data_IF_757025483997
#
_entry.id   IF_757025483997
#
_cell.length_a   1.000
_cell.length_b   1.000
_cell.length_c   1.000
_cell.angle_alpha   90.00
_cell.angle_beta   90.00
_cell.angle_gamma   90.00
#
_symmetry.space_group_name_H-M   'P 1'
#
loop_
_entity.id
_entity.type
_entity.pdbx_description
1 polymer ?
#
# COMPACT_ATOMS: atom_id res chain seq x y z
N UNK A 1 19.79 -59.65 -3.73
CA UNK A 1 20.91 -58.93 -4.39
C UNK A 1 21.14 -60.13 -5.61
N UNK A 2 20.52 -59.08 -6.38
CA UNK A 2 21.78 -59.27 -7.91
C UNK A 2 22.29 -58.72 -8.48
N UNK A 3 23.27 -58.42 -9.08
CA UNK A 3 24.68 -57.33 -9.10
C UNK A 3 24.42 -56.95 -10.69
N UNK A 4 25.11 -55.70 -10.41
CA UNK A 4 25.30 -54.70 -11.98
C UNK A 4 25.96 -55.41 -12.61
N UNK A 5 25.50 -55.36 -14.08
CA UNK A 5 26.02 -55.49 -15.02
C UNK A 5 26.84 -53.90 -15.61
N UNK A 6 28.30 -53.63 -15.36
CA UNK A 6 28.82 -52.94 -16.02
C UNK A 6 28.92 -53.34 -17.57
N UNK A 7 29.04 -52.31 -18.50
CA UNK A 7 29.21 -52.48 -19.72
C UNK A 7 30.06 -50.95 -20.46
N UNK A 8 31.40 -51.00 -20.61
CA UNK A 8 32.55 -50.31 -21.19
C UNK A 8 31.62 -50.74 -22.35
N UNK A 9 31.65 -49.59 -22.99
CA UNK A 9 32.10 -49.50 -24.73
C UNK A 9 32.83 -48.31 -24.83
N UNK A 10 33.94 -48.16 -25.39
CA UNK A 10 35.37 -47.12 -25.69
C UNK A 10 35.62 -47.00 -27.30
N UNK A 11 35.41 -45.91 -27.64
CA UNK A 11 36.07 -46.09 -29.45
C UNK A 11 35.72 -44.53 -29.72
N UNK A 12 36.60 -43.19 -30.04
CA UNK A 12 37.88 -43.39 -30.29
C UNK A 12 38.15 -42.89 -32.09
N UNK A 13 38.80 -41.80 -32.03
CA UNK A 13 39.26 -41.20 -32.82
C UNK A 13 38.95 -39.85 -32.93
N UNK A 14 39.58 -38.50 -32.81
CA UNK A 14 40.93 -38.42 -33.72
C UNK A 14 40.76 -37.80 -35.07
N UNK A 15 41.21 -37.21 -35.78
CA UNK A 15 42.30 -36.02 -35.94
C UNK A 15 41.98 -35.31 -36.61
N UNK A 16 42.87 -34.08 -37.05
CA UNK A 16 42.72 -32.42 -36.76
C UNK A 16 42.69 -31.62 -38.24
N UNK A 17 42.52 -30.40 -38.11
CA UNK A 17 43.08 -29.11 -38.69
C UNK A 17 42.81 -29.12 -40.25
N UNK A 18 42.30 -28.52 -41.01
CA UNK A 18 42.51 -27.35 -41.81
C UNK A 18 42.03 -25.56 -41.81
N UNK A 19 43.64 -24.91 -42.52
CA UNK A 19 43.47 -23.37 -42.72
C UNK A 19 42.91 -23.27 -43.78
N UNK A 20 42.49 -22.32 -44.21
CA UNK A 20 41.97 -21.59 -45.49
C UNK A 20 41.72 -20.22 -45.18
N UNK A 21 42.66 -19.18 -45.08
CA UNK A 21 42.34 -17.88 -45.09
C UNK A 21 42.02 -17.59 -46.77
N UNK A 22 40.99 -16.62 -47.00
CA UNK A 22 40.85 -15.90 -48.19
C UNK A 22 40.96 -14.25 -48.05
N UNK A 23 41.79 -13.61 -48.41
CA UNK A 23 41.91 -12.30 -48.01
C UNK A 23 41.02 -11.35 -49.27
N UNK A 24 40.56 -9.99 -48.15
CA UNK A 24 40.49 -8.51 -49.17
C UNK A 24 38.68 -8.79 -49.24
N UNK A 25 38.03 -7.67 -49.02
CA UNK A 25 38.39 -6.10 -48.85
C UNK A 25 37.17 -5.35 -48.14
N UNK A 26 37.56 -4.25 -47.59
CA UNK A 26 36.40 -3.34 -46.91
C UNK A 26 35.06 -2.93 -47.95
N UNK A 27 33.57 -2.97 -47.96
CA UNK A 27 33.01 -1.93 -48.43
C UNK A 27 31.62 -1.68 -46.44
N UNK A 28 31.74 -0.34 -46.32
CA UNK A 28 31.65 0.26 -45.90
C UNK A 28 29.82 0.61 -46.73
N UNK A 29 28.50 0.04 -45.80
CA UNK A 29 27.15 0.48 -45.84
C UNK A 29 26.79 -0.13 -44.66
N UNK A 30 26.74 1.19 -43.91
CA UNK A 30 25.66 2.11 -42.92
C UNK A 30 24.13 1.41 -43.39
N UNK A 31 23.22 1.02 -42.95
CA UNK A 31 22.17 0.70 -42.85
C UNK A 31 20.96 -0.59 -42.04
N UNK A 32 20.41 0.58 -40.85
CA UNK A 32 19.54 0.25 -40.21
C UNK A 32 18.70 -0.95 -39.47
N UNK A 33 18.67 -1.63 -38.37
CA UNK A 33 18.32 -2.42 -37.92
C UNK A 33 16.60 -2.06 -37.70
N UNK A 34 15.69 -2.20 -38.26
CA UNK A 34 14.49 -2.16 -38.08
C UNK A 34 13.91 -3.57 -37.12
N UNK A 35 14.33 -3.12 -36.00
CA UNK A 35 13.57 -4.06 -34.90
C UNK A 35 11.91 -3.28 -34.66
N UNK A 36 11.06 -3.95 -33.76
CA UNK A 36 9.73 -3.88 -33.91
C UNK A 36 9.40 -2.81 -32.97
N UNK A 37 9.15 -1.83 -32.89
CA UNK A 37 8.99 -0.90 -32.24
C UNK A 37 7.35 -1.34 -31.25
N UNK A 38 7.30 -1.53 -30.11
CA UNK A 38 6.24 -1.66 -29.44
C UNK A 38 5.44 -0.06 -29.20
N UNK A 39 4.64 0.00 -28.81
CA UNK A 39 3.86 1.66 -28.38
C UNK A 39 4.25 1.45 -27.29
N UNK A 40 4.29 2.81 -26.97
CA UNK A 40 4.72 3.26 -25.80
C UNK A 40 3.39 4.20 -25.23
N UNK A 41 2.91 3.57 -24.58
CA UNK A 41 1.65 4.12 -23.95
C UNK A 41 2.00 5.36 -22.74
N UNK A 42 1.73 6.78 -23.25
CA UNK A 42 2.05 7.64 -22.36
C UNK A 42 0.37 7.85 -21.64
N UNK A 43 1.24 8.15 -20.24
CA UNK A 43 -0.13 7.91 -19.11
C UNK A 43 -0.56 9.90 -19.14
N UNK A 44 -1.58 9.95 -19.11
CA UNK A 44 -2.40 11.47 -19.44
C UNK A 44 -1.68 12.44 -18.76
N UNK A 45 -1.10 13.16 -19.01
CA UNK A 45 -1.06 14.17 -17.81
C UNK A 45 -2.15 15.21 -18.39
N UNK A 46 -2.63 15.17 -17.02
CA UNK A 46 -4.07 16.10 -16.83
C UNK A 46 -3.44 16.31 -15.25
N UNK A 47 -2.31 17.13 -15.38
CA UNK A 47 -2.16 18.68 -14.30
C UNK A 47 -1.47 19.65 -14.94
N UNK A 48 -1.97 20.42 -15.48
CA UNK A 48 -1.10 21.43 -16.05
C UNK A 48 -2.57 22.66 -16.62
N UNK A 49 -3.12 23.19 -15.33
CA UNK A 49 -3.83 24.29 -16.27
C UNK A 49 -3.83 24.58 -14.75
N UNK A 50 -3.39 25.75 -13.58
CA UNK A 50 -4.22 26.36 -13.06
C UNK A 50 -3.03 28.05 -12.91
N UNK A 51 -3.39 28.73 -14.23
CA UNK A 51 -3.15 30.37 -14.01
C UNK A 51 -3.32 31.04 -13.24
N UNK A 52 -2.62 32.04 -12.32
CA UNK A 52 -2.72 33.07 -11.36
C UNK A 52 -3.76 34.16 -12.30
N UNK A 53 -4.80 34.34 -11.95
CA UNK A 53 -5.59 35.76 -12.38
C UNK A 53 -4.69 36.93 -11.74
N UNK A 54 -4.76 37.98 -12.32
CA UNK A 54 -4.56 39.22 -12.15
C UNK A 54 -5.55 40.07 -11.67
N UNK A 55 -5.18 40.91 -10.87
CA UNK A 55 -6.30 41.89 -9.75
C UNK A 55 -6.94 42.98 -10.61
N UNK A 56 -7.47 43.65 -10.37
CA UNK A 56 -7.63 45.16 -11.03
C UNK A 56 -7.77 46.16 -9.47
N UNK A 57 -7.24 47.04 -9.66
CA UNK A 57 -7.23 48.38 -8.91
C UNK A 57 -8.28 49.13 -9.72
N UNK A 58 -9.06 50.27 -8.59
CA UNK A 58 -9.84 51.16 -9.08
C UNK A 58 -10.63 51.82 -7.90
N UNK A 59 -10.36 53.08 -8.03
CA UNK A 59 -10.85 53.90 -7.06
C UNK A 59 -12.19 55.21 -7.64
N UNK A 60 -12.64 55.58 -6.10
CA UNK A 60 -13.66 56.70 -5.92
C UNK A 60 -15.17 56.58 -6.30
N UNK A 61 -16.32 57.11 -6.17
CA UNK A 61 -16.51 57.99 -5.14
C UNK A 61 -17.60 58.13 -4.39
N UNK A 62 -17.58 59.13 -2.98
CA UNK A 62 -18.96 59.83 -2.59
C UNK A 62 -19.67 60.45 -2.68
N UNK A 63 -20.81 60.59 -2.74
CA UNK A 63 -21.14 61.80 -1.31
C UNK A 63 -22.34 61.37 -0.45
N UNK A 64 -22.48 62.15 0.45
CA UNK A 64 -22.76 62.94 1.49
C UNK A 64 -24.66 62.89 1.40
N UNK A 65 -25.85 62.91 1.77
CA UNK A 65 -25.95 63.15 3.77
C UNK A 65 -27.09 62.59 4.29
N UNK A 66 -27.50 62.47 5.06
CA UNK A 66 -28.11 63.15 6.78
C UNK A 66 -28.72 62.97 7.50
N UNK A 67 -28.34 63.19 8.62
CA UNK A 67 -28.58 62.67 9.82
C UNK A 67 -30.22 63.03 10.19
N UNK A 68 -31.12 62.20 11.09
CA UNK A 68 -31.74 62.38 12.09
C UNK A 68 -32.19 61.32 12.86
N UNK A 69 -32.20 61.70 14.20
CA UNK A 69 -31.94 60.48 15.49
C UNK A 69 -33.26 60.81 16.48
N UNK A 70 -34.33 60.17 16.82
CA UNK A 70 -33.87 59.88 18.04
C UNK A 70 -33.55 57.96 18.44
N UNK A 71 -33.19 57.51 19.76
CA UNK A 71 -33.12 56.79 20.41
C UNK A 71 -34.62 57.10 21.37
N UNK A 72 -35.05 56.41 21.94
CA UNK A 72 -34.65 54.42 23.00
C UNK A 72 -35.55 53.44 22.83
N UNK A 73 -34.88 52.25 22.51
CA UNK A 73 -35.37 50.98 23.44
C UNK A 73 -36.85 50.32 23.27
N UNK A 74 -36.89 48.89 23.37
CA UNK A 74 -36.02 48.04 23.98
C UNK A 74 -35.95 46.99 23.01
N UNK A 75 -34.98 45.81 24.31
CA UNK A 75 -34.23 44.59 23.19
C UNK A 75 -35.40 43.67 23.30
N UNK A 76 -34.84 42.69 22.04
CA UNK A 76 -35.20 40.91 21.68
C UNK A 76 -33.60 41.27 21.51
N UNK A 77 -33.01 40.52 22.24
CA UNK A 77 -31.97 39.54 21.78
C UNK A 77 -32.13 38.06 21.39
N UNK A 78 -32.08 37.41 20.36
CA UNK A 78 -32.00 36.40 20.11
C UNK A 78 -30.79 35.74 21.13
N UNK A 79 -31.23 34.57 21.30
CA UNK A 79 -30.84 33.73 22.58
C UNK A 79 -29.22 33.17 22.57
N UNK A 80 -28.22 33.75 22.85
CA UNK A 80 -27.24 33.88 23.03
C UNK A 80 -26.80 32.43 22.42
N UNK A 81 -26.53 32.45 20.98
CA UNK A 81 -25.65 30.74 21.24
C UNK A 81 -24.17 31.05 21.70
N UNK A 82 -23.95 29.78 22.94
CA UNK A 82 -22.90 30.09 23.59
C UNK A 82 -21.58 29.77 22.69
N UNK A 83 -21.00 30.81 21.92
CA UNK A 83 -19.72 30.58 21.41
C UNK A 83 -18.68 30.22 22.80
N UNK A 84 -17.95 29.11 23.01
CA UNK A 84 -16.37 29.10 23.48
C UNK A 84 -17.36 28.15 25.19
N UNK A 85 -17.61 26.51 24.55
CA UNK A 85 -16.82 25.34 25.02
C UNK A 85 -15.71 25.24 24.54
N UNK A 86 -14.78 25.52 25.29
CA UNK A 86 -13.05 24.49 25.21
C UNK A 86 -13.41 22.98 24.46
N UNK A 87 -12.63 22.62 23.40
CA UNK A 87 -13.17 21.31 22.71
C UNK A 87 -12.76 20.27 23.63
N UNK A 88 -14.08 19.75 24.51
CA UNK A 88 -13.94 18.81 25.34
C UNK A 88 -13.07 17.59 24.67
N UNK A 89 -11.97 17.43 26.02
CA UNK A 89 -11.46 16.28 25.50
C UNK A 89 -12.02 15.10 25.24
N UNK A 90 -12.14 14.63 23.99
CA UNK A 90 -12.97 13.45 23.56
C UNK A 90 -12.62 12.20 23.49
N UNK A 91 -13.40 11.55 24.39
CA UNK A 91 -13.00 10.17 24.93
C UNK A 91 -13.76 9.85 23.31
N UNK A 92 -13.22 8.48 23.00
CA UNK A 92 -12.98 7.60 22.00
C UNK A 92 -13.94 6.18 22.54
N UNK A 93 -15.02 6.27 21.99
CA UNK A 93 -15.63 4.73 22.48
C UNK A 93 -15.49 3.79 20.99
N UNK A 94 -15.67 2.24 21.04
CA UNK A 94 -15.76 1.60 20.13
C UNK A 94 -17.24 0.67 20.11
N UNK A 95 -17.48 0.48 18.93
CA UNK A 95 -19.05 0.14 18.31
C UNK A 95 -18.68 -1.25 18.66
N UNK A 96 -19.89 -2.07 19.25
CA UNK A 96 -19.58 -3.02 19.84
C UNK A 96 -20.38 -4.30 19.16
N UNK A 97 -21.25 -3.47 18.16
CA UNK A 97 -22.52 -4.55 16.97
C UNK A 97 -22.36 -4.29 16.06
N UNK A 98 -22.14 -5.50 15.28
CA UNK A 98 -21.97 -5.74 14.02
C UNK A 98 -23.04 -4.19 12.39
N UNK A 99 -24.07 -4.32 13.12
CA UNK A 99 -24.92 -2.91 12.82
C UNK A 99 -25.79 -2.02 13.59
N UNK A 100 -24.57 -1.43 14.30
CA UNK A 100 -25.38 -0.18 15.33
C UNK A 100 -26.07 0.73 14.76
N UNK A 101 -27.16 1.21 15.17
CA UNK A 101 -27.71 2.57 14.04
C UNK A 101 -27.25 3.57 15.30
N UNK A 102 -26.51 4.95 14.55
CA UNK A 102 -27.24 5.91 14.91
C UNK A 102 -28.14 6.33 14.54
N UNK A 103 -28.48 7.62 15.74
CA UNK A 103 -29.84 8.25 15.39
C UNK A 103 -29.96 9.08 15.48
N UNK A 104 -30.72 10.12 15.25
CA UNK A 104 -31.40 11.46 15.30
C UNK A 104 -31.69 11.67 16.42
N UNK A 105 -32.47 10.96 16.81
CA UNK A 105 -32.78 11.14 18.47
C UNK A 105 -32.65 9.97 19.95
N UNK A 106 -32.42 10.54 21.27
CA UNK A 106 -32.29 9.31 22.05
C UNK A 106 -32.83 8.48 22.43
N UNK A 107 -33.36 7.47 21.45
CA UNK A 107 -34.59 7.55 21.48
C UNK A 107 -34.72 5.82 20.75
N UNK A 108 -35.37 4.88 20.76
CA UNK A 108 -34.89 3.47 20.04
C UNK A 108 -35.99 3.46 18.68
N UNK A 109 -36.67 4.57 18.90
CA UNK A 109 -37.84 4.57 17.83
C UNK A 109 -37.38 5.62 16.96
N UNK A 110 -36.38 6.57 17.18
CA UNK A 110 -35.94 7.73 16.45
C UNK A 110 -35.17 7.34 15.16
N UNK A 111 -35.54 8.39 14.25
CA UNK A 111 -35.06 8.08 12.92
C UNK A 111 -33.50 7.40 12.74
N UNK A 112 -32.77 6.62 11.77
CA UNK A 112 -31.57 6.09 11.96
C UNK A 112 -31.14 6.90 10.56
N UNK A 113 -29.76 7.84 11.09
CA UNK A 113 -29.23 8.73 10.62
C UNK A 113 -28.36 7.70 10.01
N UNK A 114 -27.52 6.78 10.87
CA UNK A 114 -26.72 5.86 9.98
C UNK A 114 -26.46 4.55 10.51
N UNK A 115 -25.64 3.55 10.07
CA UNK A 115 -25.50 2.07 10.40
C UNK A 115 -23.90 1.68 10.69
N UNK A 116 -23.17 1.28 11.88
CA UNK A 116 -22.06 1.56 12.38
C UNK A 116 -21.68 0.01 12.30
N UNK A 117 -20.42 -0.40 12.32
CA UNK A 117 -20.24 -2.00 12.25
C UNK A 117 -19.06 -2.01 13.39
N UNK A 118 -18.96 -3.17 14.31
CA UNK A 118 -17.90 -3.52 15.01
C UNK A 118 -16.43 -2.87 15.12
N UNK A 119 -16.35 -2.61 16.10
CA UNK A 119 -14.93 -1.99 16.67
C UNK A 119 -14.78 -0.44 15.43
N UNK A 120 -16.10 0.17 15.09
CA UNK A 120 -16.05 1.36 14.83
C UNK A 120 -15.68 2.91 15.65
N UNK A 121 -14.87 3.39 15.51
CA UNK A 121 -14.51 4.26 16.48
C UNK A 121 -15.13 5.53 16.76
N UNK A 122 -15.70 6.10 17.66
CA UNK A 122 -16.56 7.46 17.75
C UNK A 122 -16.22 7.93 18.56
N UNK A 123 -16.42 9.19 18.51
CA UNK A 123 -16.05 10.73 19.19
C UNK A 123 -17.62 10.71 20.45
N UNK A 124 -17.06 10.70 21.45
CA UNK A 124 -18.76 11.09 23.01
C UNK A 124 -18.39 12.68 22.69
N UNK A 125 -19.45 12.94 22.56
CA UNK A 125 -19.77 14.49 22.78
C UNK A 125 -20.39 14.56 23.72
N UNK A 126 -21.55 13.75 23.98
CA UNK A 126 -22.29 14.03 25.17
C UNK A 126 -22.79 12.65 26.23
N UNK A 127 -22.44 12.51 27.23
CA UNK A 127 -22.65 11.07 27.75
C UNK A 127 -24.17 10.96 28.98
N UNK A 128 -24.92 10.23 28.18
CA UNK A 128 -26.32 9.90 28.99
C UNK A 128 -25.98 8.09 29.35
N UNK A 129 -27.13 7.93 30.16
CA UNK A 129 -27.04 6.40 31.10
C UNK A 129 -27.70 5.70 29.82
N UNK A 130 -28.48 5.86 29.20
CA UNK A 130 -28.87 4.98 28.11
C UNK A 130 -28.08 5.17 26.84
N UNK A 131 -28.22 6.50 26.34
CA UNK A 131 -28.21 7.19 24.76
C UNK A 131 -26.91 8.18 25.37
N UNK A 132 -25.74 7.36 24.16
CA UNK A 132 -24.69 8.49 24.24
C UNK A 132 -24.85 9.32 22.77
N UNK A 133 -24.47 10.75 22.51
CA UNK A 133 -24.40 11.61 22.00
C UNK A 133 -22.93 11.24 21.43
N UNK A 134 -22.89 10.92 20.09
CA UNK A 134 -21.35 10.32 19.58
C UNK A 134 -21.52 11.00 18.13
N UNK A 135 -20.04 11.43 17.65
CA UNK A 135 -19.91 11.87 16.02
C UNK A 135 -18.45 11.34 15.60
N UNK A 136 -19.07 10.70 14.56
CA UNK A 136 -17.90 9.70 13.10
C UNK A 136 -17.15 11.06 12.80
N UNK A 137 -15.37 11.04 13.38
CA UNK A 137 -14.85 11.66 13.06
C UNK A 137 -14.53 11.79 11.16
N UNK A 138 -14.43 10.48 10.44
CA UNK A 138 -14.53 10.58 9.10
C UNK A 138 -15.51 10.86 8.56
N UNK A 139 -17.16 10.73 8.51
CA UNK A 139 -17.71 10.74 7.83
C UNK A 139 -18.53 12.56 8.86
N UNK A 140 -18.02 12.88 9.71
CA UNK A 140 -18.68 13.88 10.79
C UNK A 140 -19.71 13.92 10.88
N UNK A 141 -20.67 12.59 10.79
CA UNK A 141 -22.05 12.44 11.38
C UNK A 141 -22.07 12.35 12.67
N UNK A 142 -23.25 13.22 13.26
CA UNK A 142 -23.58 13.20 15.02
C UNK A 142 -25.02 12.04 14.99
N UNK A 143 -24.73 11.88 16.55
CA UNK A 143 -26.49 11.29 16.79
C UNK A 143 -26.18 10.10 17.71
N UNK A 144 -27.34 9.74 18.11
CA UNK A 144 -27.54 8.84 19.60
C UNK A 144 -27.30 7.43 19.47
N UNK A 145 -26.23 6.84 20.10
CA UNK A 145 -26.24 5.43 20.08
C UNK A 145 -26.33 4.90 21.40
N UNK A 146 -26.86 3.63 21.97
CA UNK A 146 -26.93 3.53 23.06
C UNK A 146 -25.89 2.93 23.77
N UNK A 147 -25.69 3.47 25.00
CA UNK A 147 -24.18 2.93 25.85
C UNK A 147 -24.26 2.03 26.13
N UNK A 148 -24.94 0.92 26.05
CA UNK A 148 -24.85 -0.81 26.23
C UNK A 148 -23.93 -1.34 24.77
N UNK A 149 -23.96 -0.51 23.63
CA UNK A 149 -22.88 -0.87 22.08
C UNK A 149 -22.10 -0.15 22.16
N UNK A 150 -21.54 0.31 23.01
CA UNK A 150 -20.24 1.30 23.29
C UNK A 150 -19.53 0.53 23.88
N UNK A 151 -18.08 0.63 23.98
CA UNK A 151 -16.98 -0.09 25.09
C UNK A 151 -15.73 0.95 24.98
N UNK A 152 -15.29 1.63 25.95
CA UNK A 152 -13.96 2.04 25.88
C UNK A 152 -13.25 1.31 25.55
N UNK A 153 -12.91 0.03 25.59
CA UNK A 153 -11.64 -0.89 24.70
C UNK A 153 -12.60 -1.65 23.42
N UNK A 154 -11.62 -1.64 22.29
CA UNK A 154 -12.06 -1.71 20.99
C UNK A 154 -11.63 -3.35 21.38
N UNK A 155 -13.22 -4.10 20.63
CA UNK A 155 -12.84 -5.25 20.78
C UNK A 155 -11.88 -5.98 20.29
N UNK A 156 -10.70 -5.77 19.92
CA UNK A 156 -9.66 -6.72 19.74
C UNK A 156 -9.44 -8.15 20.21
N UNK A 157 -10.47 -8.54 19.85
CA UNK A 157 -10.02 -10.60 19.70
C UNK A 157 -8.80 -10.10 19.37
N UNK A 158 -7.98 -11.19 19.90
CA UNK A 158 -6.61 -11.78 18.94
C UNK A 158 -6.54 -12.33 17.54
N UNK A 159 -6.74 -10.70 16.53
CA UNK A 159 -6.33 -10.83 15.47
C UNK A 159 -4.95 -10.98 15.75
N UNK A 160 -4.31 -12.45 15.50
CA UNK A 160 -3.01 -13.13 15.01
C UNK A 160 -2.24 -11.59 14.89
N UNK A 161 -1.26 -10.83 15.93
CA UNK A 161 -0.49 -9.75 15.87
C UNK A 161 0.21 -10.01 14.16
N UNK A 162 -0.44 -9.61 13.19
CA UNK A 162 0.07 -8.98 11.91
C UNK A 162 -0.05 -7.56 12.21
N UNK A 163 0.78 -6.55 12.51
CA UNK A 163 0.70 -5.54 12.91
C UNK A 163 0.80 -4.83 10.78
N UNK A 164 -0.66 -4.49 10.28
CA UNK A 164 -0.82 -3.61 9.35
C UNK A 164 0.01 -2.54 9.74
N UNK A 165 0.79 -2.72 8.24
CA UNK A 165 2.03 -1.51 8.53
C UNK A 165 1.42 -0.11 8.32
N UNK A 166 1.08 0.34 9.65
CA UNK A 166 1.74 2.17 9.81
C UNK A 166 2.61 2.02 9.33
N UNK A 167 2.58 3.33 8.33
CA UNK A 167 3.63 3.90 7.92
C UNK A 167 4.68 4.46 8.40
N UNK A 168 5.39 3.55 9.26
CA UNK A 168 6.99 4.20 9.94
C UNK A 168 7.96 3.98 8.64
N UNK A 169 8.13 4.47 7.83
CA UNK A 169 9.27 4.41 6.85
C UNK A 169 11.04 3.56 7.25
N UNK A 170 10.59 2.24 6.59
CA UNK A 170 11.76 1.45 7.26
C UNK A 170 12.98 2.05 5.68
N UNK A 171 14.02 1.50 6.41
CA UNK A 171 15.38 1.32 5.80
C UNK A 171 15.49 0.74 5.00
N UNK A 172 14.48 0.07 3.77
CA UNK A 172 14.18 -1.35 3.26
C UNK A 172 13.27 -2.32 4.14
N UNK A 173 11.68 -2.43 3.30
CA UNK A 173 11.09 -3.19 3.79
C UNK A 173 11.74 -4.76 3.69
N UNK A 174 11.18 -5.81 5.06
CA UNK A 174 11.27 -7.22 5.16
C UNK A 174 11.09 -7.84 2.94
N UNK A 175 9.93 -7.55 2.61
CA UNK A 175 9.77 -7.85 1.23
C UNK A 175 10.61 -7.36 0.58
N UNK A 176 11.64 -6.20 0.55
CA UNK A 176 12.44 -5.74 -0.27
C UNK A 176 13.29 -6.27 0.25
N UNK A 177 14.23 -6.65 1.21
CA UNK A 177 15.34 -8.03 1.81
C UNK A 177 15.26 -9.21 0.92
N UNK A 178 13.89 -10.01 1.45
CA UNK A 178 13.78 -11.11 0.67
C UNK A 178 14.08 -11.00 -0.54
N UNK A 179 13.64 -9.69 -1.63
CA UNK A 179 13.63 -10.04 -3.02
C UNK A 179 15.08 -10.03 -3.31
N UNK A 180 16.03 -9.17 -2.44
CA UNK A 180 17.76 -8.66 -2.32
C UNK A 180 18.09 -10.68 -2.14
N UNK A 181 17.94 -11.11 -0.94
CA UNK A 181 18.46 -12.36 -0.60
C UNK A 181 18.07 -13.21 -1.50
N UNK A 182 16.79 -13.46 -2.30
CA UNK A 182 16.65 -14.41 -3.11
C UNK A 182 17.56 -13.75 -4.68
N UNK A 183 17.78 -12.55 -4.97
CA UNK A 183 18.33 -12.46 -6.11
C UNK A 183 19.59 -13.01 -5.70
N UNK A 184 20.25 -12.43 -4.98
CA UNK A 184 22.22 -13.08 -4.35
C UNK A 184 22.19 -14.71 -4.09
N UNK A 185 20.96 -15.04 -3.89
CA UNK A 185 21.20 -16.66 -4.01
C UNK A 185 21.32 -17.16 -5.06
N UNK A 186 20.64 -17.00 -6.05
CA UNK A 186 20.26 -16.96 -7.57
C UNK A 186 21.67 -16.54 -8.07
N UNK A 187 22.13 -15.69 -8.20
CA UNK A 187 23.13 -15.23 -8.50
C UNK A 187 24.61 -15.79 -7.90
N UNK A 188 24.72 -16.07 -7.07
CA UNK A 188 25.68 -16.71 -6.54
C UNK A 188 25.68 -18.62 -7.10
N UNK A 189 24.51 -18.79 -7.73
CA UNK A 189 24.51 -20.39 -8.80
C UNK A 189 25.51 -20.43 -9.89
N UNK A 190 25.75 -21.19 -9.68
CA UNK A 190 26.94 -20.93 -11.01
C UNK A 190 25.79 -21.94 -12.68
N UNK A 191 24.68 -22.07 -12.08
CA UNK A 191 23.84 -22.72 -13.40
C UNK A 191 22.84 -21.50 -13.94
N UNK A 192 22.02 -22.21 -14.83
CA UNK A 192 21.10 -21.36 -15.31
C UNK A 192 19.65 -21.79 -14.57
N UNK A 193 19.62 -22.65 -13.71
CA UNK A 193 18.24 -23.48 -13.53
C UNK A 193 19.10 -23.45 -11.83
N UNK A 194 18.90 -22.46 -10.72
CA UNK A 194 18.87 -22.16 -10.12
C UNK A 194 17.31 -22.89 -9.01
N UNK A 195 16.05 -22.03 -9.69
CA UNK A 195 14.79 -21.67 -9.02
C UNK A 195 14.06 -22.45 -10.57
N UNK A 196 13.02 -23.11 -9.63
CA UNK A 196 12.06 -24.06 -11.16
C UNK A 196 11.36 -23.12 -12.09
N UNK A 197 11.18 -21.70 -11.70
CA UNK A 197 10.42 -20.67 -12.86
C UNK A 197 11.90 -20.19 -13.23
N UNK A 198 12.88 -20.49 -13.52
CA UNK A 198 13.87 -19.64 -14.05
C UNK A 198 13.98 -20.87 -15.73
N UNK A 199 14.47 -19.99 -16.42
CA UNK A 199 14.56 -20.31 -17.85
C UNK A 199 15.71 -21.15 -18.24
N UNK A 200 15.98 -22.34 -18.91
CA UNK A 200 17.26 -22.99 -19.00
C UNK A 200 17.64 -22.19 -20.83
N UNK A 201 19.18 -22.43 -21.13
CA UNK A 201 19.36 -22.42 -22.40
C UNK A 201 18.77 -22.07 -23.65
N UNK A 202 17.65 -23.04 -23.74
CA UNK A 202 17.36 -23.17 -24.41
C UNK A 202 15.76 -22.56 -24.76
N UNK A 203 15.51 -21.93 -23.91
CA UNK A 203 14.38 -21.20 -23.30
C UNK A 203 13.35 -21.82 -22.64
N UNK A 204 13.31 -22.94 -22.51
CA UNK A 204 12.55 -23.76 -21.51
C UNK A 204 12.18 -23.65 -19.84
N UNK A 205 11.45 -23.88 -19.55
CA UNK A 205 11.06 -23.98 -17.65
C UNK A 205 12.33 -24.86 -17.12
N UNK A 206 12.97 -24.26 -16.25
CA UNK A 206 13.50 -25.27 -15.69
C UNK A 206 12.99 -26.73 -14.64
N UNK A 207 11.94 -26.18 -14.23
CA UNK A 207 10.92 -27.03 -13.44
C UNK A 207 11.72 -27.63 -12.48
N UNK A 208 11.40 -29.13 -12.90
CA UNK A 208 12.20 -30.14 -12.00
C UNK A 208 13.77 -30.40 -12.06
N UNK A 209 14.09 -29.54 -13.15
CA UNK A 209 16.19 -29.57 -13.27
C UNK A 209 16.56 -28.83 -12.47
N UNK A 210 15.63 -27.62 -11.60
CA UNK A 210 15.98 -26.70 -10.95
C UNK A 210 17.13 -27.41 -9.90
N UNK A 211 17.83 -26.41 -9.55
CA UNK A 211 19.00 -26.55 -8.07
C UNK A 211 17.97 -27.23 -7.03
N UNK A 212 17.04 -25.95 -6.89
CA UNK A 212 15.97 -25.82 -5.49
C UNK A 212 15.04 -27.68 -5.20
N UNK A 213 14.76 -28.11 -6.64
CA UNK A 213 14.21 -29.46 -6.57
C UNK A 213 14.85 -30.74 -6.02
N UNK A 214 16.33 -30.34 -6.59
CA UNK A 214 17.08 -32.01 -6.85
C UNK A 214 17.52 -31.95 -5.70
N UNK A 215 17.39 -33.59 -5.56
CA UNK A 215 17.91 -33.98 -4.10
C UNK A 215 19.18 -34.21 -4.10
N UNK A 216 19.80 -33.66 -3.33
CA UNK A 216 21.34 -33.77 -2.41
C UNK A 216 22.46 -33.00 -3.61
N UNK A 217 21.95 -31.73 -3.61
CA UNK A 217 22.43 -30.06 -4.73
C UNK A 217 22.25 -29.39 -3.96
N UNK A 218 23.14 -27.80 -4.43
CA UNK A 218 22.61 -27.13 -4.07
C UNK A 218 21.18 -26.72 -3.30
N UNK A 219 21.08 -25.71 -2.52
CA UNK A 219 19.63 -25.36 -1.82
C UNK A 219 19.41 -23.43 -1.87
N UNK A 220 19.34 -23.38 -3.20
CA UNK A 220 18.92 -21.45 -3.52
C UNK A 220 17.40 -21.30 -2.35
N UNK A 221 18.08 -20.34 -2.35
CA UNK A 221 16.51 -19.66 -1.77
C UNK A 221 15.33 -18.69 -3.24
N UNK A 222 14.64 -19.72 -3.43
CA UNK A 222 13.60 -19.46 -4.61
C UNK A 222 12.57 -18.89 -4.65
N UNK A 223 11.94 -18.54 -3.11
CA UNK A 223 10.27 -18.04 -2.55
C UNK A 223 10.80 -17.43 -1.65
N UNK A 224 9.74 -16.16 -0.74
CA UNK A 224 9.62 -15.72 0.49
C UNK A 224 9.55 -16.59 1.37
N UNK A 225 9.03 -17.97 1.15
CA UNK A 225 8.81 -18.72 2.39
C UNK A 225 9.96 -19.34 2.52
N UNK A 226 11.20 -19.12 1.66
CA UNK A 226 12.31 -19.39 1.83
C UNK A 226 13.24 -18.53 2.83
N UNK A 227 12.72 -17.58 2.84
CA UNK A 227 13.48 -16.11 3.94
C UNK A 227 12.88 -16.29 5.37
N UNK A 228 13.76 -16.81 6.16
CA UNK A 228 13.46 -16.12 7.71
C UNK A 228 13.46 -15.19 8.02
N UNK A 229 12.90 -14.65 9.66
CA UNK A 229 12.70 -13.25 10.09
C UNK A 229 14.14 -13.22 10.44
N UNK A 230 15.18 -14.44 10.96
CA UNK A 230 16.52 -14.14 11.08
C UNK A 230 17.27 -13.64 9.97
N UNK A 231 17.51 -14.45 9.19
CA UNK A 231 18.04 -13.81 7.48
C UNK A 231 17.72 -12.30 7.63
N UNK A 232 16.60 -12.06 7.35
CA UNK A 232 16.16 -10.50 7.28
C UNK A 232 16.69 -9.40 8.17
N UNK A 233 16.72 -9.65 9.92
CA UNK A 233 17.49 -9.28 10.75
C UNK A 233 18.71 -9.17 10.76
N UNK A 234 19.59 -9.96 10.44
CA UNK A 234 21.01 -10.37 9.95
C UNK A 234 21.26 -9.44 8.81
N UNK A 235 20.73 -9.09 7.90
CA UNK A 235 20.62 -8.27 6.66
C UNK A 235 20.29 -6.67 7.50
N UNK A 236 19.48 -6.37 8.25
CA UNK A 236 19.46 -5.35 8.87
C UNK A 236 20.59 -4.69 9.95
N UNK A 237 21.26 -6.10 10.18
CA UNK A 237 22.54 -5.47 10.92
C UNK A 237 23.36 -5.26 10.27
N UNK A 238 23.90 -5.71 8.83
CA UNK A 238 24.70 -5.52 8.30
C UNK A 238 25.22 -4.22 6.86
N UNK A 239 23.90 -3.44 7.00
CA UNK A 239 23.51 -2.86 5.86
C UNK A 239 22.35 -1.46 6.49
#
# INVERSE_FOLDING_TARGET
>A
MPQRGRRSSKGGGGLPLALMLVVGGPLLLFGAFSGPTKPRLDPPTSYASLQPGPAPVGLAQAPVEARDRPSPQPAVEPPVSPAAAKPPATETLFVSGRKVALRAEPSAQGKVVDRYGSGQPVEVLERGEEWIRVRHRPTQREGWIQAKRLRAEPLVQEAKEQPKPATVAPKLSSAEIAKILIADSIAAYPGPCACPYQSARNGSSCGRRAAYVRPGGYSPLCYAKDITPEMVAEYRASH
#
